data_IF_973658348856
#
_entry.id   IF_973658348856
#
_cell.length_a   1.000
_cell.length_b   1.000
_cell.length_c   1.000
_cell.angle_alpha   90.00
_cell.angle_beta   90.00
_cell.angle_gamma   90.00
#
_symmetry.space_group_name_H-M   'P 1'
#
loop_
_entity.id
_entity.type
_entity.pdbx_description
1 polymer ?
#
# COMPACT_ATOMS: atom_id res chain seq x y z
N UNK A 1 18.60 -5.17 1.46
CA UNK A 1 17.34 -4.93 1.19
C UNK A 1 16.36 -3.98 2.13
N UNK A 2 16.28 -4.63 3.23
CA UNK A 2 15.22 -3.54 4.36
C UNK A 2 16.03 -2.33 4.59
N UNK A 3 17.47 -1.73 4.01
CA UNK A 3 18.08 -0.38 4.19
C UNK A 3 17.16 0.21 3.01
N UNK A 4 16.74 -0.33 1.78
CA UNK A 4 15.80 0.38 0.58
C UNK A 4 14.73 0.74 1.26
N UNK A 5 14.34 -0.35 1.46
CA UNK A 5 12.23 0.25 2.02
C UNK A 5 12.70 1.60 3.13
N UNK A 6 13.82 1.16 4.36
CA UNK A 6 13.72 2.62 5.30
C UNK A 6 14.07 3.79 4.72
N UNK A 7 15.15 3.82 3.82
CA UNK A 7 15.27 4.96 2.74
C UNK A 7 14.09 5.69 2.19
N UNK A 8 13.62 4.31 1.41
CA UNK A 8 12.31 4.86 1.25
C UNK A 8 10.91 5.68 1.71
N UNK A 9 11.04 5.30 3.30
CA UNK A 9 10.26 5.35 3.98
C UNK A 9 10.07 6.94 4.58
N UNK A 10 11.67 7.15 4.59
CA UNK A 10 12.16 8.32 5.15
C UNK A 10 12.24 9.63 4.10
N UNK A 11 12.64 9.08 2.63
CA UNK A 11 11.92 9.82 1.53
C UNK A 11 10.61 10.65 1.34
N UNK A 12 9.54 9.45 1.91
CA UNK A 12 8.51 9.91 1.60
C UNK A 12 7.93 10.85 2.62
N UNK A 13 8.27 10.72 3.75
CA UNK A 13 7.86 11.10 4.99
C UNK A 13 8.48 12.72 4.77
N UNK A 14 9.75 12.78 4.21
CA UNK A 14 10.51 14.01 4.39
C UNK A 14 9.75 15.14 2.94
N UNK A 15 9.15 14.08 2.26
CA UNK A 15 8.16 15.16 0.96
C UNK A 15 7.32 15.07 1.24
N UNK A 16 6.31 14.31 2.03
CA UNK A 16 5.16 15.16 2.76
C UNK A 16 5.26 16.54 3.25
N UNK A 17 6.37 15.94 4.30
CA UNK A 17 6.72 17.42 5.01
C UNK A 17 6.82 18.32 3.98
N UNK A 18 8.11 18.40 2.82
CA UNK A 18 8.07 19.50 2.22
C UNK A 18 7.13 20.07 1.35
N UNK A 19 6.07 19.29 0.96
CA UNK A 19 4.66 19.77 0.12
C UNK A 19 4.11 20.39 1.50
N UNK A 20 3.70 20.33 2.51
CA UNK A 20 3.16 20.76 3.80
C UNK A 20 4.24 22.29 3.69
N UNK A 21 5.18 22.36 3.86
CA UNK A 21 5.91 23.94 3.67
C UNK A 21 5.77 24.48 2.60
N UNK A 22 5.32 24.09 1.83
CA UNK A 22 5.12 24.59 0.43
C UNK A 22 3.84 25.13 0.73
N UNK A 23 2.83 24.62 0.38
CA UNK A 23 1.24 24.90 0.57
C UNK A 23 0.95 25.58 1.60
N UNK A 24 1.32 24.83 3.10
CA UNK A 24 1.11 25.20 4.31
C UNK A 24 -0.51 24.82 4.45
N UNK A 25 -0.81 23.79 3.61
CA UNK A 25 -2.13 22.95 4.27
C UNK A 25 -1.72 21.55 5.09
N UNK A 26 -2.28 21.76 6.43
CA UNK A 26 -1.97 20.70 7.07
C UNK A 26 -3.18 19.60 6.66
N UNK A 27 -4.25 19.94 6.21
CA UNK A 27 -5.18 18.49 5.86
C UNK A 27 -4.62 18.47 4.75
N UNK A 28 -4.12 18.26 4.10
CA UNK A 28 -3.54 17.83 2.92
C UNK A 28 -2.19 16.68 3.37
N UNK A 29 -1.44 17.78 4.51
CA UNK A 29 -0.01 16.87 5.04
C UNK A 29 -0.98 15.62 5.49
N UNK A 30 -1.79 15.81 6.83
CA UNK A 30 -2.39 14.46 7.64
C UNK A 30 -3.27 13.47 6.78
N UNK A 31 -3.88 13.85 5.37
CA UNK A 31 -3.84 12.97 4.60
C UNK A 31 -2.91 12.50 3.99
N UNK A 32 -2.17 12.93 3.51
CA UNK A 32 -1.34 11.90 2.92
C UNK A 32 -0.30 11.34 3.70
N UNK A 33 -0.02 11.60 5.17
CA UNK A 33 0.34 10.76 6.46
C UNK A 33 -0.29 9.35 6.71
N UNK A 34 -1.81 9.64 6.78
CA UNK A 34 -2.76 8.67 7.27
C UNK A 34 -2.45 7.53 5.60
N UNK A 35 -2.81 8.35 4.64
CA UNK A 35 -2.67 7.08 3.33
C UNK A 35 -0.94 6.24 3.42
N UNK A 36 -0.18 7.40 3.57
CA UNK A 36 0.93 6.23 3.88
C UNK A 36 1.18 5.54 5.08
N UNK A 37 0.71 5.73 6.16
CA UNK A 37 0.58 4.78 7.18
C UNK A 37 -0.13 3.33 6.67
N UNK A 38 -1.12 3.44 6.25
CA UNK A 38 -1.97 2.80 5.51
C UNK A 38 -1.54 1.71 4.28
N UNK A 39 -1.01 1.94 3.45
CA UNK A 39 -0.18 1.75 2.55
C UNK A 39 1.03 0.83 2.74
N UNK A 40 1.35 1.53 4.09
CA UNK A 40 2.61 0.83 4.57
C UNK A 40 2.37 -0.25 5.76
N UNK A 41 1.06 0.06 6.15
CA UNK A 41 0.52 -1.57 6.82
C UNK A 41 0.06 -2.06 5.72
N UNK A 42 -0.25 -2.02 4.74
CA UNK A 42 -0.85 -3.43 3.51
C UNK A 42 0.62 -3.74 2.95
N UNK A 43 1.54 -3.47 2.99
CA UNK A 43 3.07 -3.80 2.42
C UNK A 43 3.69 -4.93 3.84
N UNK A 44 3.05 -4.36 5.18
CA UNK A 44 3.46 -5.40 6.18
C UNK A 44 2.56 -6.45 5.97
N UNK A 45 1.03 -6.28 6.17
CA UNK A 45 -0.01 -7.08 5.78
C UNK A 45 0.17 -8.46 4.74
N UNK A 46 0.88 -7.70 3.65
CA UNK A 46 0.99 -8.65 2.54
C UNK A 46 2.02 -9.87 2.67
N UNK A 47 2.36 -10.05 4.00
CA UNK A 47 3.59 -11.67 4.30
C UNK A 47 2.16 -12.34 4.41
N UNK A 48 0.98 -12.00 4.45
CA UNK A 48 -0.28 -13.30 5.39
C UNK A 48 -0.34 -13.93 3.80
N UNK A 49 -0.51 -12.89 3.06
CA UNK A 49 -1.12 -13.98 1.29
C UNK A 49 0.35 -14.16 0.83
N UNK A 50 1.62 -14.28 1.10
CA UNK A 50 2.60 -14.69 0.57
C UNK A 50 2.62 -16.60 0.11
N UNK A 51 2.17 -16.97 0.86
CA UNK A 51 1.93 -18.71 0.46
C UNK A 51 1.10 -18.73 -0.97
N UNK A 52 0.51 -17.49 -1.58
CA UNK A 52 -0.38 -18.07 -2.79
C UNK A 52 0.19 -16.92 -3.63
N UNK A 53 1.46 -17.38 -4.63
CA UNK A 53 2.39 -16.44 -5.55
C UNK A 53 1.69 -15.40 -5.94
N UNK A 54 0.56 -16.19 -6.90
CA UNK A 54 -0.02 -15.34 -7.70
C UNK A 54 -0.53 -13.89 -7.16
N UNK A 55 -1.69 -14.19 -6.15
CA UNK A 55 -2.06 -12.96 -4.98
C UNK A 55 -0.78 -12.15 -4.12
N UNK A 56 0.07 -12.87 -3.97
CA UNK A 56 1.36 -11.90 -3.53
C UNK A 56 1.60 -10.58 -4.35
N UNK A 57 2.49 -11.59 -5.92
CA UNK A 57 2.47 -10.39 -6.95
C UNK A 57 1.18 -9.15 -7.08
N UNK A 58 -0.02 -9.99 -7.22
CA UNK A 58 -0.86 -8.92 -7.44
C UNK A 58 -1.29 -8.21 -6.10
N UNK A 59 -0.81 -8.63 -5.36
CA UNK A 59 -1.50 -7.47 -3.71
C UNK A 59 0.22 -6.20 -3.72
N UNK A 60 1.75 -6.82 -4.26
CA UNK A 60 2.50 -6.37 -4.04
C UNK A 60 2.35 -5.06 -5.14
N UNK A 61 2.54 -5.37 -6.58
CA UNK A 61 1.48 -4.31 -7.11
C UNK A 61 0.75 -3.47 -6.97
N UNK A 62 -0.49 -4.14 -6.95
CA UNK A 62 -1.21 -2.88 -6.09
C UNK A 62 -1.06 -1.80 -4.72
N UNK A 63 -0.44 -2.62 -3.66
CA UNK A 63 0.80 -1.35 -2.74
C UNK A 63 1.58 -0.53 -3.58
N UNK A 64 2.40 -1.01 -4.25
CA UNK A 64 3.11 -0.06 -5.25
C UNK A 64 2.48 1.14 -5.98
N UNK A 65 1.09 0.43 -6.42
CA UNK A 65 0.50 1.33 -7.37
C UNK A 65 -0.18 2.47 -6.57
N UNK A 66 -0.50 2.00 -5.20
CA UNK A 66 -1.05 3.18 -4.06
C UNK A 66 -0.09 3.86 -4.01
N UNK A 67 1.35 3.43 -3.67
CA UNK A 67 2.33 4.45 -3.72
C UNK A 67 2.22 5.60 -4.53
N UNK A 68 2.40 4.98 -5.60
CA UNK A 68 3.09 6.14 -6.62
C UNK A 68 1.64 6.71 -6.66
N UNK A 69 0.44 6.15 -6.06
CA UNK A 69 -0.62 7.21 -6.42
C UNK A 69 -1.13 7.92 -5.06
N UNK A 70 -0.20 7.84 -4.13
CA UNK A 70 -0.18 8.85 -3.25
C UNK A 70 1.01 9.98 -3.56
N UNK A 71 1.92 9.49 -4.21
CA UNK A 71 2.79 10.63 -4.92
C UNK A 71 2.36 11.82 -5.91
N UNK A 72 1.30 10.79 -6.64
CA UNK A 72 0.85 11.57 -7.40
C UNK A 72 -0.81 12.51 -7.18
N UNK A 73 -1.11 12.10 -5.63
CA UNK A 73 -1.91 12.98 -5.06
C UNK A 73 -1.68 14.02 -4.49
N UNK A 74 -0.21 13.96 -3.50
CA UNK A 74 0.58 15.14 -3.25
C UNK A 74 0.67 16.10 -4.15
N UNK A 75 1.12 15.81 -5.31
CA UNK A 75 1.85 16.79 -6.97
C UNK A 75 0.38 17.43 -7.29
N UNK A 76 -0.65 16.48 -7.49
CA UNK A 76 -1.50 17.24 -8.69
C UNK A 76 -3.17 17.47 -7.67
N UNK A 77 -3.36 16.85 -6.55
CA UNK A 77 -4.49 16.88 -5.76
C UNK A 77 -5.47 16.44 -5.48
N UNK A 78 -5.16 15.57 -6.68
CA UNK A 78 -6.37 14.23 -7.15
C UNK A 78 -5.83 12.87 -6.61
N UNK A 79 -7.09 12.68 -5.27
CA UNK A 79 -7.52 11.08 -4.77
C UNK A 79 -8.20 10.34 -5.43
N UNK A 80 -6.92 9.32 -5.98
CA UNK A 80 -7.80 7.99 -6.03
C UNK A 80 -8.22 6.77 -5.22
N UNK A 81 -9.42 7.01 -4.55
CA UNK A 81 -9.85 6.09 -3.17
C UNK A 81 -9.70 4.33 -3.98
N UNK A 82 -9.88 4.16 -4.87
CA UNK A 82 -10.52 2.87 -4.98
C UNK A 82 -8.52 2.06 -5.57
N UNK A 83 -7.64 3.05 -5.85
CA UNK A 83 -6.18 2.38 -5.47
C UNK A 83 -5.51 1.80 -4.92
N UNK A 84 -5.83 3.37 -3.51
CA UNK A 84 -5.27 2.45 -1.82
C UNK A 84 -6.55 1.84 -1.24
N UNK A 85 -7.38 1.76 -1.83
CA UNK A 85 -7.83 0.33 -1.36
C UNK A 85 -7.73 -1.04 -1.36
N UNK A 86 -7.23 -0.88 -2.83
CA UNK A 86 -7.12 -2.01 -3.56
C UNK A 86 -6.13 -3.48 -3.14
N UNK A 87 -4.98 -2.82 -2.35
CA UNK A 87 -4.06 -3.83 -1.63
C UNK A 87 -5.55 -4.81 -0.85
N UNK A 88 -6.78 -4.14 -0.32
CA UNK A 88 -7.29 -4.65 1.15
C UNK A 88 -8.21 -5.77 0.20
N UNK A 89 -8.53 -5.36 -1.19
CA UNK A 89 -9.27 -6.32 -1.88
C UNK A 89 -8.80 -7.70 -1.91
N UNK A 90 -7.32 -7.50 -2.28
CA UNK A 90 -6.22 -8.94 -2.33
C UNK A 90 -6.18 -9.48 -0.98
N UNK A 91 -6.36 -8.98 0.14
CA UNK A 91 -6.46 -9.59 1.30
C UNK A 91 -7.15 -10.46 1.56
N UNK A 92 -8.59 -9.47 1.53
CA UNK A 92 -9.98 -10.04 1.53
C UNK A 92 -10.07 -11.32 0.57
N UNK A 93 -9.92 -11.63 -0.71
CA UNK A 93 -9.60 -12.35 -1.31
C UNK A 93 -9.06 -13.45 -0.82
N UNK A 94 -7.53 -13.06 -0.71
CA UNK A 94 -6.88 -14.48 0.53
C UNK A 94 -7.85 -15.12 1.39
N UNK A 95 -8.33 -14.56 2.58
CA UNK A 95 -8.70 -14.69 3.40
C UNK A 95 -10.23 -15.42 3.26
N UNK A 96 -10.63 -15.34 2.02
CA UNK A 96 -12.05 -15.98 1.47
C UNK A 96 -11.64 -17.08 1.30
N UNK A 97 -10.52 -17.20 0.06
CA UNK A 97 -9.90 -18.32 -0.27
C UNK A 97 -9.65 -19.33 0.28
N UNK A 98 -8.84 -19.10 1.64
CA UNK A 98 -8.20 -19.55 2.22
C UNK A 98 -9.34 -20.41 3.18
N UNK A 99 -10.18 -19.82 4.02
CA UNK A 99 -10.97 -20.33 4.55
C UNK A 99 -12.35 -21.21 4.05
N UNK A 100 -12.88 -20.67 2.60
CA UNK A 100 -13.66 -21.80 1.17
C UNK A 100 -12.88 -23.19 1.57
N UNK A 101 -11.61 -22.92 0.79
CA UNK A 101 -10.66 -23.93 -0.18
C UNK A 101 -9.65 -24.84 1.15
N UNK A 102 -9.40 -23.94 2.17
CA UNK A 102 -8.94 -24.57 3.38
C UNK A 102 -6.83 -24.58 2.95
N UNK A 103 -6.09 -24.50 3.74
CA UNK A 103 -4.72 -23.81 3.36
C UNK A 103 -3.79 -25.09 2.64
N UNK A 104 -3.99 -26.22 2.61
CA UNK A 104 -3.53 -26.84 1.45
C UNK A 104 -4.27 -27.65 0.47
N UNK A 105 -5.31 -26.97 -0.04
CA UNK A 105 -5.89 -26.84 -1.41
C UNK A 105 -5.64 -26.21 -2.57
N UNK A 106 -4.55 -25.03 -2.66
CA UNK A 106 -3.73 -24.29 -3.16
C UNK A 106 -2.48 -24.25 -3.40
N UNK A 107 -1.79 -25.27 -2.68
CA UNK A 107 -0.62 -25.48 -3.22
C UNK A 107 -0.31 -26.61 -4.59
N UNK A 108 -1.40 -26.80 -5.58
CA UNK A 108 -1.56 -27.51 -6.39
C UNK A 108 -1.78 -26.64 -7.79
N UNK A 109 -0.59 -25.94 -8.29
CA UNK A 109 0.19 -25.86 -9.86
C UNK A 109 0.45 -24.56 -9.78
#
# INVERSE_FOLDING_TARGET
MKALLIVLIFATLAFIFFVYQKERDIRKALAALVLFAMVGGFGVLGMIVRPMVIVFWVHTALVIASWLSLLWYIFKGKYFLAIHLSPLATLLFYLLSTFLFGSGGLDLA
#
